data_IF_189043410176
#
_entry.id   IF_189043410176
#
_cell.length_a   1.000
_cell.length_b   1.000
_cell.length_c   1.000
_cell.angle_alpha   90.00
_cell.angle_beta   90.00
_cell.angle_gamma   90.00
#
_symmetry.space_group_name_H-M   'P 1'
#
loop_
_entity.id
_entity.type
_entity.pdbx_description
1 polymer ?
#
# COMPACT_ATOMS: atom_id res chain seq x y z
N UNK A 1 -15.67 -11.80 8.05
CA UNK A 1 -15.53 -10.49 9.39
C UNK A 1 -14.33 -9.81 8.57
N UNK A 2 -13.03 -10.06 8.14
CA UNK A 2 -12.07 -9.73 7.34
C UNK A 2 -12.47 -9.59 5.63
N UNK A 3 -13.74 -9.74 5.25
CA UNK A 3 -13.91 -9.82 4.06
C UNK A 3 -13.74 -8.19 3.22
N UNK A 4 -13.84 -7.51 3.95
CA UNK A 4 -14.20 -5.75 3.96
C UNK A 4 -12.42 -5.51 3.77
N UNK A 5 -11.86 -5.88 4.70
CA UNK A 5 -10.65 -5.77 4.60
C UNK A 5 -9.69 -6.13 3.33
N UNK A 6 -10.11 -7.65 2.81
CA UNK A 6 -9.44 -8.01 1.75
C UNK A 6 -10.04 -7.53 0.36
N UNK A 7 -11.33 -6.97 0.48
CA UNK A 7 -11.80 -6.23 -0.69
C UNK A 7 -11.24 -5.09 -0.64
N UNK A 8 -10.75 -3.99 0.13
CA UNK A 8 -10.23 -3.39 0.23
C UNK A 8 -8.61 -2.95 -0.29
N UNK A 9 -8.13 -4.39 0.30
CA UNK A 9 -6.65 -4.35 0.00
C UNK A 9 -6.52 -4.37 -1.63
N UNK A 10 -7.32 -5.60 -1.67
CA UNK A 10 -7.71 -6.10 -3.76
C UNK A 10 -8.14 -4.68 -4.56
N UNK A 11 -8.53 -3.41 -3.95
CA UNK A 11 -8.85 -2.37 -5.03
C UNK A 11 -8.00 -1.45 -5.00
N UNK A 12 -6.89 -1.41 -3.98
CA UNK A 12 -6.10 -0.38 -3.50
C UNK A 12 -4.84 -1.13 -4.88
N UNK A 13 -4.06 -2.57 -4.31
CA UNK A 13 -3.75 -3.09 -5.71
C UNK A 13 -3.82 -3.40 -6.95
N UNK A 14 -4.80 -3.05 -7.12
CA UNK A 14 -5.52 -3.01 -8.60
C UNK A 14 -5.29 -1.33 -9.34
N UNK A 15 -5.47 -0.61 -8.56
CA UNK A 15 -5.01 0.93 -8.49
C UNK A 15 -3.39 1.13 -8.70
N UNK A 16 -2.50 0.54 -8.14
CA UNK A 16 -1.18 0.39 -8.17
C UNK A 16 -0.82 0.00 -9.20
N UNK A 17 -1.36 -1.59 -9.57
CA UNK A 17 -0.60 -2.12 -10.72
C UNK A 17 -1.18 -1.50 -12.17
N UNK A 18 -2.41 -0.81 -11.56
CA UNK A 18 -2.63 -0.02 -13.46
C UNK A 18 -1.57 1.20 -13.90
N UNK A 19 -1.06 1.72 -13.09
CA UNK A 19 -0.10 3.06 -13.16
C UNK A 19 0.66 2.76 -13.83
N UNK A 20 1.62 1.87 -14.08
CA UNK A 20 2.77 1.03 -14.58
C UNK A 20 4.20 2.05 -14.61
N UNK A 21 4.21 3.00 -13.68
CA UNK A 21 4.89 3.60 -12.87
C UNK A 21 4.53 3.79 -11.46
N UNK A 22 4.84 3.68 -10.27
CA UNK A 22 4.68 4.17 -8.46
C UNK A 22 5.11 5.38 -9.02
N UNK A 23 4.74 6.51 -8.53
CA UNK A 23 5.05 7.78 -8.36
C UNK A 23 4.85 7.75 -6.56
N UNK A 24 5.48 9.19 -6.27
CA UNK A 24 5.95 9.18 -4.70
C UNK A 24 4.41 10.04 -4.43
N UNK A 25 3.73 10.55 -4.90
CA UNK A 25 2.39 10.68 -4.56
C UNK A 25 1.72 9.96 -4.23
N UNK A 26 1.38 8.77 -5.92
CA UNK A 26 0.46 7.40 -5.37
C UNK A 26 0.44 6.35 -4.28
N UNK A 27 2.02 6.89 -3.76
CA UNK A 27 2.22 5.90 -2.72
C UNK A 27 1.74 6.90 -1.66
N UNK A 28 1.96 7.59 -1.48
CA UNK A 28 1.45 9.08 -0.24
C UNK A 28 0.00 8.73 0.14
N UNK A 29 -1.07 8.65 -1.52
CA UNK A 29 -2.34 9.01 -1.40
C UNK A 29 -2.94 7.44 -1.19
N UNK A 30 -2.13 6.05 -1.51
CA UNK A 30 -2.34 4.60 -1.08
C UNK A 30 -2.07 4.62 0.81
N UNK A 31 -0.84 5.08 1.21
CA UNK A 31 -0.54 4.84 2.40
C UNK A 31 -1.72 5.41 3.23
N UNK A 32 -2.28 6.65 2.79
CA UNK A 32 -3.44 7.77 3.62
C UNK A 32 -4.52 6.37 3.83
N UNK A 33 -4.83 5.86 2.76
CA UNK A 33 -6.05 4.96 2.73
C UNK A 33 -5.88 3.94 3.51
N UNK A 34 -4.64 3.13 3.15
CA UNK A 34 -4.33 2.01 4.28
C UNK A 34 -4.54 2.33 5.64
N UNK A 35 -3.60 3.40 6.17
CA UNK A 35 -4.29 4.36 7.16
C UNK A 35 -5.61 4.46 7.85
N UNK A 36 -6.75 4.61 7.26
CA UNK A 36 -7.83 4.65 7.27
C UNK A 36 -8.63 3.73 7.48
N UNK A 37 -8.22 2.34 6.57
CA UNK A 37 -8.64 1.14 6.66
C UNK A 37 -8.40 0.41 8.45
N UNK A 38 -7.25 0.63 8.30
CA UNK A 38 -6.23 0.02 9.74
C UNK A 38 -7.04 0.99 11.02
N UNK A 39 -7.45 2.35 10.53
CA UNK A 39 -8.24 2.60 12.24
C UNK A 39 -9.66 1.89 12.12
N UNK A 40 -10.11 1.98 10.86
CA UNK A 40 -11.56 1.30 10.67
C UNK A 40 -11.77 -0.10 11.37
N UNK A 41 -10.61 -0.47 11.20
CA UNK A 41 -11.00 -2.08 11.78
C UNK A 41 -10.35 -2.04 13.19
N UNK A 42 -10.42 -1.36 14.18
CA UNK A 42 -9.86 -0.84 15.33
C UNK A 42 -8.42 -1.44 15.58
N UNK A 43 -7.67 -1.23 14.76
CA UNK A 43 -5.95 -1.51 14.95
C UNK A 43 -5.39 -0.21 16.11
N UNK A 44 -4.26 -0.96 16.76
CA UNK A 44 -4.16 0.39 17.34
C UNK A 44 -3.38 1.83 16.66
N UNK A 45 -3.51 2.93 17.00
CA UNK A 45 -2.97 3.97 16.35
C UNK A 45 -1.45 3.43 16.47
N UNK A 46 -0.15 3.34 17.19
CA UNK A 46 0.88 2.91 17.26
C UNK A 46 1.61 1.98 16.35
N UNK A 47 0.38 0.65 16.33
CA UNK A 47 0.94 -0.27 15.35
C UNK A 47 0.92 -0.04 14.00
N UNK A 48 -0.60 0.96 13.93
CA UNK A 48 -0.55 1.19 12.67
C UNK A 48 -0.01 2.24 11.72
N UNK A 49 0.79 3.53 13.05
CA UNK A 49 1.71 4.40 12.79
C UNK A 49 3.29 3.33 12.26
N UNK A 50 3.52 2.31 13.37
CA UNK A 50 4.83 1.35 12.87
C UNK A 50 4.68 0.68 11.85
N UNK A 51 3.65 -0.02 11.11
CA UNK A 51 3.07 -0.77 10.03
C UNK A 51 3.74 0.19 9.15
N UNK A 52 2.64 1.36 9.01
CA UNK A 52 3.12 2.68 7.18
C UNK A 52 4.11 2.68 7.40
N UNK A 53 5.13 3.17 8.48
CA UNK A 53 6.40 3.84 8.17
C UNK A 53 7.44 2.42 7.76
N UNK A 54 7.23 1.24 8.13
CA UNK A 54 8.04 0.06 7.54
C UNK A 54 7.68 0.26 6.21
N UNK A 55 6.54 0.11 5.59
CA UNK A 55 5.86 0.02 4.17
C UNK A 55 6.58 1.01 3.87
N UNK A 56 6.45 2.30 4.37
CA UNK A 56 7.04 3.62 3.33
C UNK A 56 8.45 3.26 3.50
N UNK A 57 8.97 2.73 4.12
CA UNK A 57 10.42 2.53 3.66
C UNK A 57 11.29 1.24 2.93
N UNK A 58 10.25 0.72 2.88
CA UNK A 58 10.10 -0.59 1.92
C UNK A 58 10.31 -0.14 0.63
N UNK A 59 8.84 0.46 0.56
CA UNK A 59 8.68 0.75 -0.99
C UNK A 59 9.66 2.06 -1.92
N UNK A 60 10.39 2.95 -0.96
CA UNK A 60 11.10 3.95 -1.05
C UNK A 60 12.35 2.96 -1.47
N UNK A 61 13.15 2.21 -0.58
CA UNK A 61 14.29 1.80 -0.69
C UNK A 61 13.94 0.29 -1.50
N UNK A 62 13.30 0.18 -2.06
CA UNK A 62 13.67 -1.21 -2.94
C UNK A 62 13.31 -0.78 -4.16
N UNK A 63 13.32 0.24 -4.85
CA UNK A 63 13.75 1.22 -6.33
C UNK A 63 11.83 0.84 -6.70
N UNK A 64 11.10 0.73 -6.24
CA UNK A 64 9.33 1.11 -6.61
C UNK A 64 9.25 2.53 -7.50
N UNK A 65 10.21 3.50 -7.54
CA UNK A 65 10.64 4.63 -8.64
C UNK A 65 10.72 3.39 -9.99
N UNK A 66 11.59 2.42 -10.09
CA UNK A 66 11.52 1.40 -11.52
C UNK A 66 10.20 0.54 -11.35
N UNK A 67 9.00 1.62 -11.77
CA UNK A 67 8.61 0.26 -12.92
C UNK A 67 8.24 -1.28 -12.49
N UNK A 68 7.82 -1.97 -11.79
CA UNK A 68 7.44 -3.16 -11.74
C UNK A 68 6.32 -3.15 -12.77
N UNK A 69 6.64 -3.86 -13.96
CA UNK A 69 5.88 -3.92 -15.22
C UNK A 69 5.68 -5.56 -14.74
N UNK A 70 4.45 -5.83 -14.93
CA UNK A 70 4.20 -7.46 -14.52
C UNK A 70 4.63 -8.22 -15.70
N UNK A 71 5.60 -9.21 -14.73
CA UNK A 71 6.57 -9.94 -15.42
C UNK A 71 7.75 -10.49 -15.18
N UNK A 72 7.89 -9.66 -13.65
CA UNK A 72 9.53 -9.89 -13.25
C UNK A 72 9.40 -10.65 -11.78
N UNK A 73 8.51 -11.94 -11.28
CA UNK A 73 8.68 -12.71 -10.48
C UNK A 73 8.96 -13.99 -11.06
N UNK A 74 10.04 -14.77 -11.21
CA UNK A 74 10.38 -16.34 -11.29
C UNK A 74 11.12 -16.48 -9.98
#
# INVERSE_FOLDING_TARGET
MFDRLTDRLDNVFRNLHGQGKITEKALDESLREIRRALLEADVNFKVAKAFLARVREAAVGQQVMRSLTPGQQV
#
